data_IF_378375081944
#
_entry.id   IF_378375081944
#
_cell.length_a   1.000
_cell.length_b   1.000
_cell.length_c   1.000
_cell.angle_alpha   90.00
_cell.angle_beta   90.00
_cell.angle_gamma   90.00
#
_symmetry.space_group_name_H-M   'P 1'
#
loop_
_entity.id
_entity.type
_entity.pdbx_description
1 polymer ?
#
# COMPACT_ATOMS: atom_id res chain seq x y z
N UNK A 1 8.61 14.10 -17.64
CA UNK A 1 10.27 14.31 -17.30
C UNK A 1 10.33 12.86 -17.03
N UNK A 2 10.19 11.61 -16.49
CA UNK A 2 10.26 10.09 -16.33
C UNK A 2 9.88 9.55 -17.84
N UNK A 3 9.19 10.28 -19.09
CA UNK A 3 9.00 9.57 -19.87
C UNK A 3 10.45 9.36 -20.65
N UNK A 4 11.63 9.94 -20.83
CA UNK A 4 12.77 9.99 -21.37
C UNK A 4 13.45 8.80 -20.81
N UNK A 5 13.94 7.81 -21.77
CA UNK A 5 14.19 6.32 -21.10
C UNK A 5 16.29 6.83 -20.50
N UNK A 6 16.37 7.42 -20.84
CA UNK A 6 17.46 7.85 -20.47
C UNK A 6 17.71 8.41 -19.39
N UNK A 7 16.58 9.31 -18.63
CA UNK A 7 16.37 9.65 -17.00
C UNK A 7 15.97 8.76 -16.01
N UNK A 8 14.58 7.82 -16.89
CA UNK A 8 14.07 7.18 -16.20
C UNK A 8 15.42 5.58 -15.51
N UNK A 9 16.37 5.58 -16.67
CA UNK A 9 17.50 4.47 -16.14
C UNK A 9 18.07 4.84 -14.85
N UNK A 10 18.58 6.06 -14.90
CA UNK A 10 19.20 6.85 -14.11
C UNK A 10 18.82 7.00 -12.57
N UNK A 11 17.67 7.31 -12.32
CA UNK A 11 16.92 8.09 -11.44
C UNK A 11 16.04 7.57 -11.32
N UNK A 12 15.82 6.23 -10.97
CA UNK A 12 14.54 4.92 -11.29
C UNK A 12 14.07 5.00 -9.48
N UNK A 13 14.65 4.90 -8.69
CA UNK A 13 14.57 5.03 -7.32
C UNK A 13 14.19 6.26 -6.87
N UNK A 14 14.45 7.20 -7.76
CA UNK A 14 14.15 8.70 -7.32
C UNK A 14 12.56 8.78 -8.05
N UNK A 15 12.67 8.21 -8.89
CA UNK A 15 11.14 7.82 -9.75
C UNK A 15 10.12 7.02 -8.54
N UNK A 16 10.94 5.78 -7.93
CA UNK A 16 9.86 4.88 -6.97
C UNK A 16 9.30 5.77 -6.25
N UNK A 17 10.50 7.01 -5.02
CA UNK A 17 10.29 7.22 -4.28
C UNK A 17 9.31 8.48 -4.69
N UNK A 18 9.19 9.51 -5.92
CA UNK A 18 7.96 10.19 -6.00
C UNK A 18 6.60 9.29 -6.71
N UNK A 19 6.83 8.35 -6.97
CA UNK A 19 5.30 7.53 -6.98
C UNK A 19 4.68 7.18 -6.08
N UNK A 20 5.59 6.52 -5.08
CA UNK A 20 5.33 6.02 -3.90
C UNK A 20 4.83 7.57 -2.81
N UNK A 21 5.36 8.74 -2.95
CA UNK A 21 4.70 9.61 -2.57
C UNK A 21 3.58 10.39 -2.86
N UNK A 22 3.64 10.07 -4.13
CA UNK A 22 1.91 10.68 -4.96
C UNK A 22 0.99 10.14 -4.44
N UNK A 23 1.02 8.90 -4.63
CA UNK A 23 0.26 8.05 -4.71
C UNK A 23 -0.29 7.41 -2.68
N UNK A 24 0.53 7.71 -1.94
CA UNK A 24 0.39 7.95 -0.72
C UNK A 24 -0.58 9.70 0.13
N UNK A 25 -0.14 10.28 -0.66
CA UNK A 25 -0.96 11.77 -0.54
C UNK A 25 -2.35 11.40 -1.60
N UNK A 26 -2.19 10.96 -2.68
CA UNK A 26 -3.31 10.98 -3.59
C UNK A 26 -4.66 10.05 -2.58
N UNK A 27 -3.72 8.52 -2.38
CA UNK A 27 -4.94 7.66 -2.11
C UNK A 27 -5.12 7.16 -0.44
N UNK A 28 -3.67 7.91 0.48
CA UNK A 28 -3.99 7.72 1.82
C UNK A 28 -4.36 8.87 2.23
N UNK A 29 -3.73 10.07 2.12
CA UNK A 29 -4.22 11.63 2.80
C UNK A 29 -4.99 12.52 2.75
N UNK A 30 -5.41 12.29 1.04
CA UNK A 30 -6.42 12.79 0.69
C UNK A 30 -7.68 12.42 0.82
N UNK A 31 -8.13 10.84 0.65
CA UNK A 31 -9.19 10.22 0.94
C UNK A 31 -9.45 10.50 2.42
N UNK A 32 -8.95 10.24 3.14
CA UNK A 32 -8.63 10.50 4.54
C UNK A 32 -9.21 11.96 5.27
N UNK A 33 -8.78 13.13 5.07
CA UNK A 33 -8.96 13.96 4.69
C UNK A 33 -10.29 15.21 4.77
N UNK A 34 -10.89 14.18 3.14
CA UNK A 34 -12.01 14.36 2.67
C UNK A 34 -13.42 13.69 3.77
N UNK A 35 -12.91 12.53 4.41
CA UNK A 35 -13.89 11.73 5.42
C UNK A 35 -13.89 12.43 5.97
N UNK A 36 -12.86 13.10 7.48
CA UNK A 36 -12.89 13.75 8.08
C UNK A 36 -13.79 15.08 7.74
N UNK A 37 -13.53 15.95 6.60
CA UNK A 37 -14.47 17.37 6.08
C UNK A 37 -15.74 16.76 6.47
N UNK A 38 -16.53 15.71 5.31
CA UNK A 38 -17.52 15.52 5.33
C UNK A 38 -18.18 15.09 6.99
N UNK A 39 -17.59 14.22 7.76
CA UNK A 39 -17.97 14.13 8.68
C UNK A 39 -18.17 15.33 9.97
N UNK A 40 -17.23 16.25 9.48
CA UNK A 40 -17.73 17.61 10.41
C UNK A 40 -18.87 18.67 9.59
N UNK A 41 -18.85 18.69 8.11
CA UNK A 41 -19.89 19.02 7.88
C UNK A 41 -21.72 18.92 7.98
N UNK A 42 -21.43 17.66 9.05
CA UNK A 42 -22.65 17.10 9.28
C UNK A 42 -23.67 18.16 11.00
N UNK A 43 -24.59 18.34 10.33
CA UNK A 43 -25.39 19.34 11.46
C UNK A 43 -24.65 18.69 13.20
N UNK A 44 -24.98 17.53 13.62
CA UNK A 44 -24.70 16.33 14.62
C UNK A 44 -23.17 16.49 14.85
N UNK A 45 -22.28 17.35 14.44
CA UNK A 45 -20.90 16.79 14.48
C UNK A 45 -20.49 17.94 15.71
N UNK A 46 -20.77 17.30 16.76
CA UNK A 46 -19.86 18.21 17.77
C UNK A 46 -18.35 18.39 17.62
N UNK A 47 -17.62 19.37 18.28
CA UNK A 47 -16.03 19.06 18.16
C UNK A 47 -15.40 17.95 18.65
N UNK A 48 -16.02 17.82 19.86
CA UNK A 48 -15.11 16.60 20.58
C UNK A 48 -15.58 15.26 20.20
N UNK A 49 -17.23 14.96 19.21
CA UNK A 49 -16.95 13.92 18.46
C UNK A 49 -16.31 13.94 17.20
N UNK A 50 -15.49 14.75 16.43
CA UNK A 50 -15.14 14.90 15.49
C UNK A 50 -13.57 14.74 15.85
N UNK A 51 -13.07 15.23 16.86
CA UNK A 51 -11.57 14.77 17.53
C UNK A 51 -11.32 13.52 17.70
N UNK A 52 -12.52 12.96 18.38
CA UNK A 52 -12.29 11.48 19.01
C UNK A 52 -12.61 10.35 17.91
N UNK A 53 -13.11 11.10 17.10
CA UNK A 53 -13.35 9.67 15.78
C UNK A 53 -11.74 9.99 15.16
N UNK A 54 -11.28 11.37 14.85
CA UNK A 54 -10.25 11.67 14.20
C UNK A 54 -8.82 10.74 14.92
N UNK A 55 -9.21 10.81 16.35
CA UNK A 55 -7.88 10.03 17.12
C UNK A 55 -8.02 8.51 16.99
N UNK A 56 -9.38 8.01 16.90
CA UNK A 56 -9.77 6.50 16.79
C UNK A 56 -8.96 6.08 15.24
N UNK A 57 -9.49 6.87 14.66
CA UNK A 57 -9.39 6.61 13.01
C UNK A 57 -7.80 6.26 12.83
N UNK A 58 -6.89 7.45 13.32
CA UNK A 58 -5.35 7.57 13.46
C UNK A 58 -4.93 6.01 14.35
N UNK A 59 -5.61 6.54 15.34
CA UNK A 59 -5.43 5.17 16.41
C UNK A 59 -5.18 3.19 14.97
N UNK A 60 -6.28 3.35 14.42
CA UNK A 60 -6.73 2.27 13.67
C UNK A 60 -5.20 2.29 12.44
N UNK A 61 -5.44 3.19 12.10
CA UNK A 61 -4.04 3.44 11.13
C UNK A 61 -2.97 3.00 11.37
N UNK A 62 -2.53 3.36 12.34
CA UNK A 62 -1.33 2.85 13.44
C UNK A 62 -1.49 1.35 13.47
N UNK A 63 -2.42 0.63 14.31
CA UNK A 63 -2.26 -0.83 14.83
C UNK A 63 -1.91 -1.54 13.25
N UNK A 64 -3.04 -0.80 11.96
CA UNK A 64 -3.01 -1.38 10.42
C UNK A 64 -1.02 -1.32 10.39
N UNK A 65 -0.49 -0.51 10.24
CA UNK A 65 0.65 -0.19 10.26
C UNK A 65 1.14 -1.08 10.33
N UNK A 66 1.31 -1.27 11.62
CA UNK A 66 1.83 -2.02 12.80
C UNK A 66 1.92 -3.27 12.43
N UNK A 67 0.95 -4.24 12.15
CA UNK A 67 0.44 -5.33 12.18
C UNK A 67 0.64 -5.91 10.58
N UNK A 68 0.46 -4.74 9.70
CA UNK A 68 1.12 -5.11 8.05
C UNK A 68 2.70 -4.64 8.42
N UNK A 69 3.22 -4.04 8.94
CA UNK A 69 4.93 -4.37 8.96
C UNK A 69 5.23 -5.86 9.88
N UNK A 70 4.72 -6.23 10.98
CA UNK A 70 5.17 -7.60 11.49
C UNK A 70 4.85 -8.90 10.45
N UNK A 71 3.44 -8.63 9.88
CA UNK A 71 3.51 -9.33 8.37
C UNK A 71 4.46 -9.49 7.28
N UNK A 72 4.80 -8.49 6.92
CA UNK A 72 5.23 -8.58 5.87
C UNK A 72 7.01 -8.87 6.36
N UNK A 73 7.81 -8.31 7.59
CA UNK A 73 8.75 -8.97 8.28
C UNK A 73 8.84 -10.29 8.03
N UNK A 74 7.16 -10.94 8.51
CA UNK A 74 7.40 -12.76 8.89
C UNK A 74 7.30 -13.24 7.32
N UNK A 75 7.16 -12.74 6.21
CA UNK A 75 6.64 -13.47 4.89
C UNK A 75 8.39 -13.43 4.23
N UNK A 76 9.03 -12.10 4.76
CA UNK A 76 10.38 -11.98 3.94
C UNK A 76 11.35 -12.85 5.01
N UNK A 77 10.93 -13.46 6.21
CA UNK A 77 11.82 -14.68 6.74
C UNK A 77 11.53 -15.83 6.51
N UNK A 78 10.08 -16.14 5.87
CA UNK A 78 10.12 -17.19 5.73
C UNK A 78 10.16 -17.31 4.00
N UNK A 79 10.83 -16.56 3.16
CA UNK A 79 11.45 -16.64 1.85
C UNK A 79 10.37 -16.76 1.00
N UNK A 80 8.98 -15.96 1.35
CA UNK A 80 7.79 -16.07 0.19
C UNK A 80 8.10 -15.20 -0.79
N UNK A 81 8.81 -14.51 -1.01
CA UNK A 81 9.18 -13.62 -2.17
C UNK A 81 10.68 -14.07 -2.88
N UNK A 82 11.11 -15.70 -2.58
CA UNK A 82 12.19 -15.88 -3.14
C UNK A 82 11.26 -16.49 -4.48
N UNK A 83 12.31 -17.09 -5.57
CA UNK A 83 12.14 -17.42 -6.21
C UNK A 83 11.57 -19.36 -6.16
N UNK A 84 10.80 -19.39 -6.80
CA UNK A 84 9.86 -20.71 -6.49
C UNK A 84 8.89 -20.92 -5.24
N UNK A 85 8.71 -19.24 -3.96
CA UNK A 85 8.38 -19.09 -3.13
C UNK A 85 6.69 -19.22 -2.87
N UNK A 86 5.84 -18.71 -2.41
CA UNK A 86 4.60 -18.64 -2.67
C UNK A 86 3.78 -17.67 -3.32
N UNK A 87 4.77 -16.27 -2.76
CA UNK A 87 4.45 -15.40 -3.45
C UNK A 87 4.91 -15.21 -5.25
N UNK A 88 5.83 -15.90 -5.61
CA UNK A 88 5.97 -16.32 -6.93
C UNK A 88 5.25 -17.25 -7.78
N UNK A 89 5.00 -18.41 -6.68
CA UNK A 89 3.70 -19.68 -7.73
C UNK A 89 2.65 -18.46 -7.48
N UNK A 90 2.15 -17.69 -6.93
CA UNK A 90 1.14 -16.29 -7.04
C UNK A 90 1.05 -15.87 -8.12
N UNK A 91 2.44 -14.99 -8.34
CA UNK A 91 2.72 -14.10 -9.52
C UNK A 91 2.51 -14.73 -10.68
N UNK A 92 3.09 -16.18 -10.68
CA UNK A 92 3.25 -16.77 -12.04
C UNK A 92 2.09 -17.16 -12.06
N UNK A 93 1.65 -17.32 -11.71
CA UNK A 93 -0.27 -17.87 -11.55
C UNK A 93 -1.45 -16.86 -11.98
N UNK A 94 -1.25 -15.57 -11.84
CA UNK A 94 -1.64 -14.08 -12.23
C UNK A 94 -0.99 -14.06 -13.85
N UNK A 95 0.30 -14.20 -13.59
CA UNK A 95 0.71 -13.83 -15.14
C UNK A 95 0.85 -15.00 -16.50
N UNK A 96 0.39 -15.98 -16.21
CA UNK A 96 -0.14 -17.15 -16.67
C UNK A 96 -1.86 -17.48 -17.14
N UNK A 97 -2.45 -16.96 -16.11
CA UNK A 97 -4.34 -16.95 -16.46
C UNK A 97 -5.28 -16.14 -15.85
N UNK A 98 -6.18 -15.68 -16.14
CA UNK A 98 -7.33 -14.95 -15.85
C UNK A 98 -8.09 -15.60 -14.13
N UNK A 99 -7.43 -15.07 -13.25
CA UNK A 99 -7.71 -16.24 -12.14
C UNK A 99 -7.84 -14.70 -10.86
N UNK A 100 -8.42 -13.75 -10.86
CA UNK A 100 -9.19 -12.89 -10.06
C UNK A 100 -9.62 -13.09 -8.54
N UNK A 101 -9.89 -14.54 -8.65
CA UNK A 101 -10.30 -14.96 -7.54
C UNK A 101 -9.69 -15.55 -6.27
N UNK A 102 -8.70 -15.44 -5.96
CA UNK A 102 -7.27 -15.92 -5.37
C UNK A 102 -6.89 -14.61 -4.65
N UNK A 103 -6.90 -13.05 -5.03
CA UNK A 103 -6.54 -11.94 -4.18
C UNK A 103 -7.33 -11.91 -3.24
N UNK A 104 -8.68 -12.26 -3.58
CA UNK A 104 -10.17 -12.12 -2.43
C UNK A 104 -9.71 -12.90 -1.18
N UNK A 105 -9.33 -14.03 -1.00
CA UNK A 105 -8.89 -15.34 0.07
C UNK A 105 -7.65 -14.50 0.79
N UNK A 106 -6.72 -13.87 -0.03
CA UNK A 106 -5.48 -14.09 0.89
C UNK A 106 -5.63 -12.23 1.42
N UNK A 107 -6.96 -11.63 0.93
CA UNK A 107 -6.97 -10.74 1.65
C UNK A 107 -8.39 -10.38 2.76
N UNK A 108 -8.89 -11.57 3.11
CA UNK A 108 -9.59 -11.75 4.07
C UNK A 108 -9.79 -11.17 5.53
N UNK A 109 -8.52 -11.00 6.14
CA UNK A 109 -8.02 -10.59 6.98
C UNK A 109 -8.21 -8.60 6.67
N UNK A 110 -7.85 -8.28 6.05
CA UNK A 110 -7.65 -7.05 5.54
C UNK A 110 -9.14 -6.54 5.03
N UNK A 111 -10.34 -7.24 4.63
CA UNK A 111 -11.39 -6.69 4.52
C UNK A 111 -12.01 -7.29 5.63
N UNK A 112 -11.52 -8.13 6.66
CA UNK A 112 -12.51 -8.31 8.12
C UNK A 112 -11.44 -7.08 8.94
N UNK A 113 -10.48 -6.19 8.82
CA UNK A 113 -10.12 -5.01 9.81
C UNK A 113 -10.40 -3.84 9.16
N UNK A 114 -10.77 -3.93 7.99
CA UNK A 114 -11.51 -2.63 7.57
C UNK A 114 -13.26 -2.64 7.67
N UNK A 115 -14.07 -3.94 7.20
CA UNK A 115 -15.35 -3.98 7.91
C UNK A 115 -15.34 -3.61 9.52
N UNK A 116 -14.68 -4.23 10.14
CA UNK A 116 -14.35 -3.93 11.98
C UNK A 116 -14.47 -2.23 12.22
N UNK A 117 -13.41 -1.39 11.28
CA UNK A 117 -13.43 -0.20 11.41
C UNK A 117 -14.14 0.45 10.88
N UNK A 118 -15.27 -0.25 10.22
CA UNK A 118 -16.56 0.64 9.72
C UNK A 118 -17.91 0.52 10.61
N UNK A 119 -17.69 -0.66 11.23
CA UNK A 119 -18.59 -1.32 12.45
C UNK A 119 -18.65 -0.56 13.45
N UNK A 120 -17.32 0.16 13.87
CA UNK A 120 -17.14 0.89 14.84
C UNK A 120 -17.15 2.08 15.06
N UNK A 121 -18.16 2.61 14.10
CA UNK A 121 -18.35 4.17 13.92
C UNK A 121 -19.79 3.95 13.06
N UNK A 122 -20.22 4.95 14.23
CA UNK A 122 -21.92 5.18 14.20
C UNK A 122 -22.24 5.64 12.71
N UNK A 123 -23.26 4.56 11.96
CA UNK A 123 -24.14 5.85 10.78
C UNK A 123 -25.30 5.18 10.77
N UNK A 124 -25.89 6.64 10.68
CA UNK A 124 -27.39 6.62 10.84
C UNK A 124 -28.07 6.62 9.33
N UNK A 125 -27.01 6.34 8.22
CA UNK A 125 -27.73 6.82 6.57
C UNK A 125 -26.59 5.51 5.71
N UNK A 126 -26.66 4.95 4.69
CA UNK A 126 -26.51 4.39 3.40
C UNK A 126 -25.47 5.35 2.65
N UNK A 127 -25.99 6.61 2.59
CA UNK A 127 -25.17 7.61 1.96
C UNK A 127 -23.56 7.85 2.96
N UNK A 128 -23.98 7.97 4.01
CA UNK A 128 -22.80 8.39 4.72
C UNK A 128 -21.90 7.00 4.65
N UNK A 129 -22.84 5.51 4.57
CA UNK A 129 -21.67 4.43 4.04
C UNK A 129 -20.96 4.90 3.15
N UNK A 130 -21.63 5.47 1.86
CA UNK A 130 -20.32 5.49 0.81
C UNK A 130 -19.56 6.74 0.93
N UNK A 131 -20.05 7.75 1.47
CA UNK A 131 -19.39 9.29 1.35
C UNK A 131 -18.48 9.66 2.25
N UNK A 132 -17.92 8.87 3.10
CA UNK A 132 -17.56 8.64 4.18
C UNK A 132 -16.26 7.29 4.49
N UNK A 133 -17.39 6.38 4.39
CA UNK A 133 -16.50 4.70 4.46
C UNK A 133 -15.55 4.93 3.25
N UNK A 134 -15.98 4.54 2.18
CA UNK A 134 -15.28 4.56 0.98
C UNK A 134 -14.01 5.40 0.88
N UNK A 135 -13.83 6.46 1.11
CA UNK A 135 -12.75 7.38 1.56
C UNK A 135 -11.27 6.86 2.58
N UNK A 136 -12.11 6.53 3.55
CA UNK A 136 -11.23 5.65 4.47
C UNK A 136 -10.74 4.14 4.51
N UNK A 137 -11.69 3.79 3.97
CA UNK A 137 -11.06 2.24 3.05
C UNK A 137 -10.10 2.12 1.98
N UNK A 138 -10.11 3.60 0.91
CA UNK A 138 -8.93 3.55 0.50
C UNK A 138 -7.47 3.78 1.12
N UNK A 139 -8.04 4.77 1.93
CA UNK A 139 -6.81 5.46 2.82
C UNK A 139 -6.36 4.33 3.54
N UNK A 140 -7.00 3.31 4.28
CA UNK A 140 -6.47 2.40 4.80
C UNK A 140 -5.82 1.27 4.35
N UNK A 141 -6.32 0.98 3.47
CA UNK A 141 -5.63 -0.07 1.93
C UNK A 141 -4.10 0.62 1.30
N UNK A 142 -4.22 2.38 1.39
CA UNK A 142 -2.76 2.26 1.35
C UNK A 142 -1.24 2.45 2.25
N UNK A 143 -2.27 2.26 3.96
CA UNK A 143 -1.64 1.87 4.90
C UNK A 143 -1.08 0.75 5.07
N UNK A 144 -1.58 -0.05 4.49
CA UNK A 144 -1.59 -1.81 4.24
C UNK A 144 -0.46 -1.90 3.20
N UNK A 145 -0.15 -1.27 2.06
CA UNK A 145 0.56 -2.18 1.11
C UNK A 145 1.78 -0.86 1.40
N UNK A 146 1.91 0.35 2.44
CA UNK A 146 3.00 1.28 2.83
C UNK A 146 4.25 0.78 2.85
N UNK A 147 4.14 -0.54 3.98
CA UNK A 147 5.46 -0.83 4.47
C UNK A 147 6.61 -2.01 3.57
N UNK A 148 5.42 -2.20 2.17
CA UNK A 148 5.84 -3.10 0.75
C UNK A 148 6.30 -2.14 0.21
N UNK A 149 5.93 -0.99 -0.08
CA UNK A 149 6.71 -0.18 -0.85
C UNK A 149 7.84 0.60 -0.36
N UNK A 150 7.85 1.04 0.93
CA UNK A 150 9.03 1.41 1.69
C UNK A 150 10.18 0.31 1.73
N UNK A 151 10.19 -0.98 1.87
CA UNK A 151 11.12 -1.92 1.59
C UNK A 151 11.99 -2.49 0.32
N UNK A 152 10.45 -1.62 -1.01
CA UNK A 152 11.06 -1.65 -2.36
C UNK A 152 12.26 -0.95 -2.58
N UNK A 153 11.70 0.38 -2.07
CA UNK A 153 12.60 1.83 -2.27
C UNK A 153 13.76 1.44 -1.34
N UNK A 154 13.53 0.82 0.01
CA UNK A 154 15.11 0.50 0.49
C UNK A 154 16.05 -0.58 -0.17
N UNK A 155 15.34 -2.03 -1.30
CA UNK A 155 16.27 -2.18 -1.98
C UNK A 155 16.73 -1.90 -3.18
N UNK A 156 16.17 -1.00 -3.92
CA UNK A 156 16.43 0.01 -4.90
C UNK A 156 17.67 1.10 -4.27
N UNK A 157 17.47 1.54 -3.38
CA UNK A 157 18.78 2.47 -2.86
C UNK A 157 20.24 1.18 -2.64
N UNK A 158 19.94 0.04 -2.08
CA UNK A 158 21.03 -0.50 -1.66
C UNK A 158 21.59 -1.39 -2.54
N UNK A 159 20.79 -2.16 -3.42
CA UNK A 159 20.98 -2.97 -4.31
C UNK A 159 21.02 -2.76 -5.99
N UNK A 160 22.29 -3.04 -6.42
CA UNK A 160 22.35 -2.62 -7.53
C UNK A 160 21.44 -3.29 -8.57
N UNK A 161 21.27 -4.78 -8.09
CA UNK A 161 20.12 -5.30 -8.81
C UNK A 161 18.87 -5.19 -8.99
N UNK A 162 18.54 -4.26 -8.46
CA UNK A 162 17.18 -3.56 -8.16
C UNK A 162 17.28 -2.61 -8.98
N UNK A 163 18.00 -2.36 -10.03
CA UNK A 163 18.32 -0.91 -10.56
C UNK A 163 18.58 -1.65 -12.16
N UNK A 164 18.26 -0.40 -13.09
CA UNK A 164 18.75 -1.16 -15.11
C UNK A 164 20.25 -0.29 -14.81
N UNK A 165 21.14 -1.50 -15.90
CA UNK A 165 22.11 -0.69 -16.31
C UNK A 165 22.03 0.09 -17.39
N UNK A 166 23.06 0.92 -18.36
CA UNK A 166 22.77 1.80 -19.04
C UNK A 166 22.31 0.66 -20.25
N UNK A 167 22.21 -0.42 -20.54
CA UNK A 167 21.84 -1.31 -21.64
C UNK A 167 20.32 -1.44 -21.62
N UNK A 168 19.96 -1.19 -20.35
CA UNK A 168 18.40 -1.69 -20.29
C UNK A 168 18.07 -2.94 -19.44
N UNK A 169 19.12 -3.49 -18.91
CA UNK A 169 18.82 -4.87 -18.22
C UNK A 169 18.83 -4.81 -16.95
N UNK A 170 18.87 -5.74 -16.03
CA UNK A 170 18.72 -5.66 -14.57
C UNK A 170 20.13 -6.52 -14.69
N UNK A 171 20.63 -5.44 -13.55
CA UNK A 171 22.21 -6.03 -13.09
C UNK A 171 22.07 -7.56 -12.24
N UNK A 172 22.77 -8.28 -12.86
CA UNK A 172 22.47 -9.52 -12.52
C UNK A 172 23.47 -9.66 -11.11
N UNK A 173 23.05 -10.78 -10.29
CA UNK A 173 23.58 -10.62 -9.21
C UNK A 173 25.01 -11.73 -8.90
N UNK A 174 24.74 -11.88 -9.97
CA UNK A 174 26.33 -13.05 -10.20
C UNK A 174 27.48 -12.62 -11.30
N UNK A 175 27.16 -11.34 -11.70
CA UNK A 175 28.06 -10.67 -12.86
C UNK A 175 28.96 -10.09 -12.51
N UNK A 176 29.91 -10.45 -12.15
CA UNK A 176 31.34 -10.10 -12.25
C UNK A 176 32.09 -11.25 -12.38
N UNK A 177 31.49 -11.64 -13.97
CA UNK A 177 32.58 -12.65 -14.32
C UNK A 177 31.64 -13.80 -15.70
N UNK A 178 32.07 -13.19 -16.72
CA UNK A 178 33.07 -13.58 -17.78
C UNK A 178 33.45 -12.95 -19.04
N UNK A 179 34.35 -12.95 -19.65
CA UNK A 179 34.71 -11.89 -20.88
C UNK A 179 33.66 -11.64 -22.14
#
# INVERSE_FOLDING_TARGET
MFTVPTIYKKLEWVQYVINTLFSQLLFCVYPFLIALYILGEQDSASLESLMNFTYMALAIGIVIFLVTCVRFYLLLRKGAYREGGSKDRVRNRFEKSDYMPVVIVASTGLVLLILYAIRTIPSDSIEDLHLIYFPLIISYMMIFVLPEQLVLIYCKLRFKAFNFNSRGYLYDPEGEGHH
#
